data_IF_448705782009
#
_entry.id   IF_448705782009
#
_cell.length_a   1.000
_cell.length_b   1.000
_cell.length_c   1.000
_cell.angle_alpha   90.00
_cell.angle_beta   90.00
_cell.angle_gamma   90.00
#
_symmetry.space_group_name_H-M   'P 1'
#
loop_
_entity.id
_entity.type
_entity.pdbx_description
1 polymer ?
#
# COMPACT_ATOMS: atom_id res chain seq x y z
N UNK A 1 -11.01 24.80 32.96
CA UNK A 1 -10.66 24.23 32.38
C UNK A 1 -9.53 24.32 30.82
N UNK A 2 -8.41 24.18 31.45
CA UNK A 2 -6.97 24.17 30.71
C UNK A 2 -7.16 23.44 29.27
N UNK A 3 -7.14 24.31 27.75
CA UNK A 3 -7.68 23.68 26.29
C UNK A 3 -6.08 23.20 26.65
N UNK A 4 -5.33 21.88 26.48
CA UNK A 4 -4.06 21.47 26.44
C UNK A 4 -3.64 21.79 25.19
N UNK A 5 -2.36 22.02 24.76
CA UNK A 5 -1.63 22.02 23.49
C UNK A 5 -2.26 20.81 22.42
N UNK A 6 -3.29 20.82 21.50
CA UNK A 6 -3.91 19.91 20.59
C UNK A 6 -2.12 19.87 19.56
N UNK A 7 -1.44 19.26 19.88
CA UNK A 7 0.06 18.94 19.10
C UNK A 7 -0.98 18.62 17.68
N UNK A 8 -1.18 19.03 16.91
CA UNK A 8 -1.30 18.92 15.20
C UNK A 8 0.02 18.67 14.85
N UNK A 9 -0.13 17.21 14.67
CA UNK A 9 1.12 16.35 13.84
C UNK A 9 0.12 16.28 12.67
N UNK A 10 0.50 17.34 11.81
CA UNK A 10 -0.04 17.56 10.55
C UNK A 10 1.34 16.75 9.85
N UNK A 11 1.40 15.35 9.64
CA UNK A 11 2.71 14.81 9.00
C UNK A 11 1.60 15.05 7.51
N UNK A 12 1.56 16.22 7.18
CA UNK A 12 1.11 16.41 5.42
C UNK A 12 1.86 15.43 4.36
N UNK A 13 2.62 14.62 4.73
CA UNK A 13 3.04 13.67 3.73
C UNK A 13 1.92 12.35 3.16
N UNK A 14 1.07 12.85 2.13
CA UNK A 14 -0.20 11.83 1.93
C UNK A 14 0.61 10.56 1.58
N UNK A 15 1.80 10.77 0.96
CA UNK A 15 2.12 9.69 0.10
C UNK A 15 2.74 8.36 0.93
N UNK A 16 3.51 9.08 2.53
CA UNK A 16 4.11 8.07 3.34
C UNK A 16 3.15 7.40 3.74
N UNK A 17 2.04 8.36 4.41
CA UNK A 17 0.77 7.78 5.18
C UNK A 17 0.31 6.95 4.11
N UNK A 18 -0.40 6.75 2.48
CA UNK A 18 -0.71 5.98 1.98
C UNK A 18 0.10 4.38 2.04
N UNK A 19 1.75 4.42 2.43
CA UNK A 19 2.05 3.10 2.13
C UNK A 19 2.05 2.86 3.80
N UNK A 20 1.41 3.48 4.74
CA UNK A 20 1.35 3.51 6.06
C UNK A 20 -0.19 2.46 6.69
N UNK A 21 -0.87 2.84 5.40
CA UNK A 21 -2.49 2.62 5.72
C UNK A 21 -2.30 1.31 6.04
N UNK A 22 -1.62 0.30 5.18
CA UNK A 22 -1.76 -1.23 5.45
C UNK A 22 -1.16 -1.66 6.81
N UNK A 23 -0.89 -1.02 7.25
CA UNK A 23 0.63 -1.65 8.38
C UNK A 23 -0.39 -2.61 9.29
N UNK A 24 0.26 -3.35 9.91
CA UNK A 24 -0.19 -4.78 11.17
C UNK A 24 -0.41 -3.78 12.32
N UNK A 25 -1.98 -4.18 12.76
CA UNK A 25 -1.77 -3.80 14.15
C UNK A 25 -0.67 -4.02 15.60
N UNK A 26 0.26 -4.94 14.70
CA UNK A 26 1.26 -5.53 15.43
C UNK A 26 2.77 -4.21 15.29
N UNK A 27 2.57 -3.78 14.13
CA UNK A 27 4.00 -2.90 13.87
C UNK A 27 3.91 -1.70 14.51
N UNK A 28 5.01 -1.55 14.70
CA UNK A 28 5.58 -0.30 16.02
C UNK A 28 6.03 1.25 14.76
N UNK A 29 5.49 1.76 14.99
CA UNK A 29 5.78 3.16 14.86
C UNK A 29 6.17 4.17 15.72
N UNK A 30 7.85 4.79 15.39
CA UNK A 30 8.07 5.75 15.96
C UNK A 30 8.74 7.05 15.23
N UNK A 31 8.19 7.92 16.20
CA UNK A 31 8.44 9.34 15.40
C UNK A 31 9.81 10.11 15.78
N UNK A 32 10.37 10.54 15.42
CA UNK A 32 12.01 11.45 14.96
C UNK A 32 11.83 12.62 14.30
N UNK A 33 12.56 13.44 14.52
CA UNK A 33 12.66 14.48 13.75
C UNK A 33 12.57 14.82 12.57
N UNK A 34 13.75 13.89 12.19
CA UNK A 34 14.27 13.29 10.59
C UNK A 34 13.79 12.33 9.78
N UNK A 35 12.85 11.79 10.60
CA UNK A 35 12.56 10.31 10.49
C UNK A 35 11.60 9.61 10.97
N UNK A 36 10.99 8.41 10.81
CA UNK A 36 9.54 7.79 11.16
C UNK A 36 10.14 6.32 11.01
N UNK A 37 10.39 5.99 11.83
CA UNK A 37 10.77 4.08 11.77
C UNK A 37 9.46 3.41 11.66
N UNK A 38 9.64 2.52 10.82
CA UNK A 38 8.30 1.16 10.91
C UNK A 38 8.64 0.20 11.08
N UNK A 39 8.49 -0.93 12.40
CA UNK A 39 9.16 -2.19 12.55
C UNK A 39 7.90 -3.02 12.87
N UNK A 40 8.12 -4.34 12.53
CA UNK A 40 7.08 -5.49 12.84
C UNK A 40 7.87 -6.69 12.98
N UNK A 41 8.73 -6.54 14.67
CA UNK A 41 9.58 -7.12 14.77
C UNK A 41 8.83 -8.84 14.59
N UNK A 42 7.66 -9.42 14.66
CA UNK A 42 7.18 -10.41 14.38
C UNK A 42 7.56 -11.32 12.97
N UNK A 43 7.83 -10.16 12.49
CA UNK A 43 8.59 -10.58 10.36
C UNK A 43 8.94 -9.12 10.38
N UNK A 44 10.70 -9.67 10.35
CA UNK A 44 11.42 -9.01 10.35
C UNK A 44 11.83 -9.16 8.50
N UNK A 45 11.47 -10.36 7.84
CA UNK A 45 11.78 -10.10 6.81
C UNK A 45 10.84 -9.20 5.90
N UNK A 46 9.19 -8.73 6.56
CA UNK A 46 8.61 -8.20 6.03
C UNK A 46 9.06 -6.51 5.45
N UNK A 47 9.63 -6.28 3.91
CA UNK A 47 10.19 -5.56 3.66
C UNK A 47 9.38 -3.95 4.01
N UNK A 48 7.89 -3.75 3.74
CA UNK A 48 7.22 -2.62 3.36
C UNK A 48 6.38 -2.71 5.41
N UNK A 49 6.48 -3.40 6.04
CA UNK A 49 6.57 -3.71 7.31
C UNK A 49 7.74 -3.06 8.61
N UNK A 50 9.17 -2.76 7.66
CA UNK A 50 10.36 -2.16 8.62
C UNK A 50 10.62 -1.66 7.56
N UNK A 51 10.65 -0.15 7.55
CA UNK A 51 10.80 0.99 7.14
C UNK A 51 11.68 2.28 7.73
N UNK A 52 12.40 2.69 7.26
CA UNK A 52 13.17 4.38 7.84
C UNK A 52 12.21 5.10 6.63
N UNK A 53 11.40 6.23 7.36
CA UNK A 53 10.58 7.12 6.38
C UNK A 53 11.00 8.18 6.44
N UNK A 54 11.77 8.87 5.76
CA UNK A 54 12.80 10.13 6.26
C UNK A 54 11.52 11.24 6.41
N UNK A 55 11.83 12.63 6.97
CA UNK A 55 10.97 13.73 6.89
C UNK A 55 11.39 14.80 5.27
N UNK A 56 12.62 14.52 5.27
CA UNK A 56 12.92 15.08 3.84
C UNK A 56 13.58 13.84 2.91
N UNK A 57 13.96 14.51 1.63
CA UNK A 57 15.14 14.07 0.49
C UNK A 57 16.21 13.90 1.47
N UNK A 58 16.86 13.28 1.25
CA UNK A 58 17.87 13.12 2.14
C UNK A 58 19.21 13.61 1.05
N UNK A 59 20.25 14.75 1.79
CA UNK A 59 20.97 14.93 0.88
C UNK A 59 22.55 13.74 0.32
N UNK A 60 23.29 13.64 -0.27
CA UNK A 60 24.34 12.40 -0.77
C UNK A 60 24.80 11.98 0.67
N UNK A 61 25.37 12.92 1.71
CA UNK A 61 26.10 12.79 2.39
C UNK A 61 25.64 12.07 3.16
N UNK A 62 24.03 12.28 3.51
CA UNK A 62 23.28 11.92 4.83
C UNK A 62 22.88 10.55 4.73
N UNK A 63 22.81 10.04 3.17
CA UNK A 63 22.49 8.47 3.38
C UNK A 63 22.96 7.59 4.02
N UNK A 64 24.11 7.34 4.36
CA UNK A 64 25.05 6.43 5.10
C UNK A 64 24.38 6.82 6.28
N UNK A 65 24.58 7.46 7.13
CA UNK A 65 24.29 7.93 8.72
C UNK A 65 22.34 7.66 8.68
N UNK A 66 21.59 7.23 7.59
CA UNK A 66 20.37 6.65 7.72
C UNK A 66 20.26 5.08 7.35
N UNK A 67 21.48 4.80 6.48
CA UNK A 67 21.36 3.13 6.59
C UNK A 67 21.84 2.66 8.04
N UNK A 68 22.91 3.41 8.48
CA UNK A 68 22.88 2.74 9.69
C UNK A 68 22.25 2.84 11.22
N UNK A 69 21.59 4.24 10.94
CA UNK A 69 19.94 4.23 12.05
C UNK A 69 19.12 3.18 11.31
N UNK A 70 19.30 2.77 10.21
CA UNK A 70 18.18 1.28 9.48
C UNK A 70 18.70 0.02 10.81
N UNK A 71 20.14 -0.11 10.42
CA UNK A 71 20.86 -1.23 11.27
C UNK A 71 20.03 -1.15 12.52
N UNK A 72 20.55 0.18 13.25
CA UNK A 72 20.29 0.42 15.01
C UNK A 72 18.82 -0.13 15.09
N UNK A 73 18.23 0.30 14.33
CA UNK A 73 16.83 0.30 14.64
C UNK A 73 15.64 -0.88 14.69
N UNK A 74 16.08 -1.03 12.82
CA UNK A 74 14.94 -2.39 12.57
C UNK A 74 15.97 -3.32 12.13
N UNK A 75 17.28 -3.27 11.77
CA UNK A 75 18.40 -4.00 11.36
C UNK A 75 18.45 -5.12 12.92
N UNK A 76 18.46 -4.40 13.98
CA UNK A 76 18.62 -4.80 15.10
C UNK A 76 17.48 -5.84 15.52
N UNK A 77 16.71 -5.80 14.81
CA UNK A 77 14.93 -6.93 15.50
C UNK A 77 15.25 -7.93 14.38
N UNK A 78 16.58 -7.96 13.46
CA UNK A 78 16.78 -8.76 12.38
C UNK A 78 15.94 -8.88 11.07
N UNK A 79 16.05 -7.74 10.65
CA UNK A 79 15.71 -7.53 9.31
C UNK A 79 17.13 -7.42 8.91
N UNK A 80 16.68 -8.15 7.63
CA UNK A 80 18.20 -8.74 6.51
C UNK A 80 17.98 -8.08 5.74
N UNK A 81 17.16 -6.68 5.35
CA UNK A 81 17.27 -6.17 4.34
C UNK A 81 17.19 -4.34 5.35
N UNK A 82 17.79 -3.61 4.04
CA UNK A 82 17.45 -2.07 4.36
C UNK A 82 16.38 -1.61 3.50
N UNK A 83 15.64 -0.33 3.89
CA UNK A 83 14.75 0.08 3.17
C UNK A 83 14.05 1.20 3.78
N UNK A 84 14.74 2.88 3.03
CA UNK A 84 14.98 3.80 3.03
C UNK A 84 13.53 4.35 2.26
N UNK A 85 12.44 5.23 2.63
CA UNK A 85 11.73 5.59 1.80
C UNK A 85 11.34 7.27 2.38
N UNK A 86 11.25 8.31 0.82
CA UNK A 86 11.10 9.82 1.29
C UNK A 86 10.26 10.28 0.52
N UNK A 87 9.48 11.34 0.37
CA UNK A 87 8.53 11.82 -0.25
C UNK A 87 8.75 12.96 -1.12
N UNK A 88 8.77 13.27 -2.35
CA UNK A 88 8.81 14.38 -3.24
C UNK A 88 7.40 15.05 -3.45
N UNK A 89 6.84 15.92 -3.31
CA UNK A 89 5.15 16.74 -4.08
C UNK A 89 5.70 17.06 -5.24
N UNK A 90 4.00 16.45 -5.83
CA UNK A 90 3.98 17.04 -7.40
C UNK A 90 3.17 17.50 -7.41
N UNK A 91 3.24 18.56 -8.28
CA UNK A 91 2.46 19.64 -8.92
C UNK A 91 1.26 18.89 -9.53
N UNK A 92 0.19 19.22 -8.97
CA UNK A 92 -1.43 18.25 -9.85
C UNK A 92 -1.10 17.93 -10.82
N UNK A 93 -0.63 19.00 -12.20
CA UNK A 93 -0.71 18.30 -13.85
C UNK A 93 0.72 17.66 -13.56
N UNK A 94 1.48 17.65 -13.16
CA UNK A 94 2.79 16.80 -13.17
C UNK A 94 2.52 15.74 -13.88
N UNK A 95 3.21 14.96 -14.92
CA UNK A 95 3.10 13.83 -15.35
C UNK A 95 3.50 12.79 -14.48
N UNK A 96 3.54 11.72 -14.48
CA UNK A 96 3.79 10.75 -13.61
C UNK A 96 5.04 10.23 -13.25
N UNK A 97 5.78 10.68 -14.62
CA UNK A 97 7.68 10.55 -14.43
C UNK A 97 8.37 11.90 -14.39
N UNK A 98 7.43 12.67 -13.74
CA UNK A 98 8.01 14.09 -14.02
C UNK A 98 8.91 14.36 -12.28
N UNK A 99 8.84 13.58 -11.30
CA UNK A 99 9.74 13.68 -10.58
C UNK A 99 10.88 12.69 -10.50
N UNK A 100 12.73 12.82 -10.81
CA UNK A 100 13.70 12.80 -11.05
C UNK A 100 14.37 12.85 -9.71
N UNK A 101 14.82 11.55 -9.51
CA UNK A 101 15.30 11.68 -8.12
C UNK A 101 16.91 12.61 -8.05
N UNK A 102 17.06 12.67 -7.16
CA UNK A 102 18.75 13.87 -7.64
C UNK A 102 19.96 12.65 -7.62
N UNK A 103 20.46 12.79 -8.80
CA UNK A 103 21.54 11.49 -9.26
C UNK A 103 22.59 11.71 -8.31
N UNK A 104 23.12 12.38 -7.68
CA UNK A 104 23.84 11.92 -6.79
C UNK A 104 23.31 11.27 -5.46
N UNK A 105 22.28 11.61 -5.14
CA UNK A 105 21.67 10.36 -4.00
C UNK A 105 21.55 9.16 -5.03
N UNK A 106 21.28 9.06 -5.39
CA UNK A 106 21.06 7.59 -6.81
C UNK A 106 22.09 6.95 -6.77
N UNK A 107 23.47 8.05 -7.28
CA UNK A 107 24.87 7.31 -7.19
C UNK A 107 25.38 6.78 -5.81
N UNK A 108 25.26 7.45 -4.77
CA UNK A 108 25.54 7.10 -3.66
C UNK A 108 24.55 6.21 -2.89
N UNK A 109 23.34 5.62 -3.13
CA UNK A 109 22.71 4.47 -2.72
C UNK A 109 23.15 3.49 -3.49
N UNK A 110 23.64 3.48 -4.91
CA UNK A 110 24.07 2.57 -5.90
C UNK A 110 25.68 1.90 -4.76
N UNK A 111 26.60 2.66 -4.16
CA UNK A 111 27.59 2.57 -3.50
C UNK A 111 27.51 2.08 -2.14
N UNK A 112 26.07 2.10 -1.69
CA UNK A 112 25.72 1.68 -0.27
C UNK A 112 25.00 0.47 -0.97
N UNK A 113 24.97 -0.29 -2.17
CA UNK A 113 24.63 -1.52 -2.29
C UNK A 113 22.84 -1.19 -2.48
N UNK A 114 22.07 -0.25 -2.93
CA UNK A 114 21.02 0.02 -2.66
C UNK A 114 20.41 0.41 -4.07
N UNK A 115 19.11 -0.02 -4.73
CA UNK A 115 18.09 0.74 -5.46
C UNK A 115 17.43 1.50 -4.72
N UNK A 116 17.21 2.52 -5.97
CA UNK A 116 16.75 3.75 -5.84
C UNK A 116 15.33 3.41 -6.75
N UNK A 117 13.93 2.99 -6.72
CA UNK A 117 12.71 3.47 -7.02
C UNK A 117 11.36 3.95 -7.06
N UNK A 118 11.03 4.58 -7.65
CA UNK A 118 9.85 5.49 -7.55
C UNK A 118 8.27 4.46 -7.56
N UNK A 119 7.49 4.93 -6.59
CA UNK A 119 5.84 5.17 -6.69
C UNK A 119 5.51 6.15 -6.65
N UNK A 120 4.26 5.98 -7.73
CA UNK A 120 3.54 7.42 -7.93
C UNK A 120 2.32 7.10 -6.27
N UNK A 121 2.11 8.18 -5.72
CA UNK A 121 1.03 8.32 -5.12
C UNK A 121 0.10 8.84 -5.84
N UNK A 122 -1.25 8.86 -5.85
CA UNK A 122 -2.60 9.08 -6.59
C UNK A 122 -3.43 9.33 -5.43
N UNK A 123 -4.21 10.14 -6.01
CA UNK A 123 -5.31 11.22 -4.95
C UNK A 123 -6.16 11.22 -5.41
N UNK A 124 -7.38 10.62 -5.28
CA UNK A 124 -8.60 10.76 -5.55
C UNK A 124 -9.37 12.31 -5.95
N UNK A 125 -9.30 13.00 -6.92
CA UNK A 125 -10.02 14.10 -7.38
C UNK A 125 -11.54 14.10 -7.36
N UNK A 126 -11.97 13.37 -9.06
CA UNK A 126 -13.23 13.06 -8.42
C UNK A 126 -13.39 11.78 -9.51
N UNK A 127 -14.54 10.60 -8.86
CA UNK A 127 -15.19 10.04 -9.16
C UNK A 127 -15.43 9.34 -10.63
N UNK A 128 -14.25 8.66 -11.68
CA UNK A 128 -15.36 8.96 -13.10
C UNK A 128 -16.66 7.98 -12.95
N UNK A 129 -17.38 8.40 -13.96
CA UNK A 129 -18.57 7.75 -14.11
C UNK A 129 -18.73 5.82 -14.11
N UNK A 130 -18.87 5.11 -13.87
CA UNK A 130 -18.90 3.67 -14.16
C UNK A 130 -18.86 3.50 -15.44
N UNK A 131 -17.78 2.87 -16.26
CA UNK A 131 -17.30 1.99 -17.42
C UNK A 131 -18.73 0.91 -17.49
N UNK A 132 -19.47 0.78 -18.77
CA UNK A 132 -20.49 -0.34 -18.82
C UNK A 132 -19.74 -1.77 -18.71
N UNK A 133 -20.57 -2.42 -17.62
CA UNK A 133 -20.14 -3.48 -17.01
C UNK A 133 -19.75 -4.61 -17.01
N UNK A 134 -18.58 -5.23 -15.87
CA UNK A 134 -18.13 -6.17 -16.55
C UNK A 134 -18.80 -6.87 -16.24
N UNK A 135 -19.04 -8.48 -16.85
CA UNK A 135 -20.33 -9.84 -16.05
C UNK A 135 -19.94 -10.45 -14.98
N UNK A 136 -20.00 -9.64 -14.28
CA UNK A 136 -19.64 -9.94 -12.58
C UNK A 136 -20.35 -9.68 -11.37
N UNK A 137 -20.58 -10.16 -10.53
CA UNK A 137 -21.08 -9.74 -9.20
C UNK A 137 -20.29 -9.08 -8.07
N UNK A 138 -20.41 -7.91 -7.73
CA UNK A 138 -19.23 -7.11 -6.65
C UNK A 138 -20.05 -7.15 -5.39
N UNK A 139 -19.14 -7.44 -4.16
CA UNK A 139 -19.52 -7.26 -3.23
C UNK A 139 -18.52 -7.31 -2.31
N UNK A 140 -18.90 -6.88 -0.73
CA UNK A 140 -17.99 -6.45 0.04
C UNK A 140 -17.70 -8.30 0.99
N UNK A 141 -16.92 -8.64 1.74
CA UNK A 141 -16.17 -9.66 2.20
C UNK A 141 -16.96 -9.17 3.80
N UNK A 142 -17.51 -9.65 4.23
CA UNK A 142 -17.92 -9.19 5.93
C UNK A 142 -16.70 -9.47 6.48
N UNK A 143 -17.13 -8.42 7.47
CA UNK A 143 -15.85 -8.40 8.17
C UNK A 143 -15.80 -10.03 8.99
N UNK A 144 -14.64 -10.58 9.57
CA UNK A 144 -14.49 -11.84 10.28
C UNK A 144 -15.25 -12.03 11.44
N UNK A 145 -16.10 -13.13 11.78
CA UNK A 145 -17.37 -13.13 12.56
C UNK A 145 -16.71 -13.70 14.02
N UNK A 146 -15.61 -14.81 13.83
CA UNK A 146 -14.60 -15.81 14.84
C UNK A 146 -15.09 -16.91 14.63
N UNK A 147 -16.09 -17.46 13.62
CA UNK A 147 -16.44 -19.06 13.82
C UNK A 147 -15.51 -19.64 12.37
N UNK A 148 -14.51 -20.31 12.78
CA UNK A 148 -13.97 -20.95 11.77
C UNK A 148 -15.19 -21.87 10.96
N UNK A 149 -14.57 -22.36 9.62
CA UNK A 149 -15.63 -22.81 8.49
C UNK A 149 -16.66 -22.33 7.98
N UNK A 150 -17.31 -21.22 9.14
CA UNK A 150 -18.31 -20.69 8.42
C UNK A 150 -18.90 -20.00 7.34
N UNK A 151 -19.69 -19.51 6.89
CA UNK A 151 -19.97 -18.72 5.61
C UNK A 151 -19.05 -17.68 5.33
N UNK A 152 -18.74 -16.70 6.25
CA UNK A 152 -18.00 -15.62 6.48
C UNK A 152 -16.30 -15.76 5.88
N UNK A 153 -15.94 -17.39 6.73
CA UNK A 153 -14.49 -17.40 6.63
C UNK A 153 -14.25 -18.30 5.84
N UNK A 154 -14.75 -19.01 5.23
CA UNK A 154 -15.13 -19.44 3.78
C UNK A 154 -14.75 -18.37 2.71
N UNK A 155 -15.72 -17.28 2.82
CA UNK A 155 -15.45 -16.17 1.49
C UNK A 155 -13.96 -15.34 1.79
N UNK A 156 -13.63 -15.27 3.10
CA UNK A 156 -12.19 -15.29 2.84
C UNK A 156 -11.16 -15.59 2.77
N UNK A 157 -11.34 -17.29 2.44
CA UNK A 157 -10.61 -18.39 2.42
C UNK A 157 -10.74 -18.47 1.17
N UNK A 158 -11.75 -18.19 0.35
CA UNK A 158 -11.77 -18.02 -1.69
C UNK A 158 -11.00 -17.05 -2.19
N UNK A 159 -11.06 -15.51 -1.20
CA UNK A 159 -10.48 -14.83 -1.23
C UNK A 159 -8.73 -14.35 -1.67
N UNK A 160 -8.26 -15.91 -0.61
CA UNK A 160 -6.86 -15.84 -0.31
C UNK A 160 -6.51 -16.63 -1.63
N UNK A 161 -7.38 -17.49 -2.44
CA UNK A 161 -6.38 -18.39 -3.59
C UNK A 161 -6.33 -17.40 -4.59
N UNK A 162 -6.75 -16.29 -4.93
CA UNK A 162 -6.45 -15.12 -5.74
C UNK A 162 -5.02 -14.54 -5.16
N UNK A 163 -4.65 -14.25 -3.95
CA UNK A 163 -3.30 -13.71 -3.67
C UNK A 163 -1.84 -14.75 -4.55
N UNK A 164 -2.26 -15.58 -4.66
CA UNK A 164 -1.22 -17.01 -4.99
C UNK A 164 -1.10 -16.19 -6.94
N UNK A 165 -1.98 -15.53 -7.27
CA UNK A 165 -2.00 -14.91 -8.72
C UNK A 165 -1.08 -13.61 -8.52
N UNK A 166 -1.25 -12.85 -7.47
CA UNK A 166 -0.05 -11.94 -7.15
C UNK A 166 0.98 -12.18 -7.29
N UNK A 167 1.73 -13.31 -6.87
CA UNK A 167 2.78 -13.61 -6.73
C UNK A 167 3.55 -13.74 -7.57
N UNK A 168 2.85 -14.75 -8.90
CA UNK A 168 3.12 -14.82 -10.35
C UNK A 168 3.45 -13.60 -11.20
N UNK A 169 2.96 -12.53 -11.00
CA UNK A 169 3.61 -11.30 -11.57
C UNK A 169 4.27 -10.05 -11.41
N UNK A 170 4.83 -10.30 -10.02
CA UNK A 170 5.54 -9.24 -9.72
C UNK A 170 6.58 -9.47 -9.57
N UNK A 171 7.54 -8.53 -10.58
CA UNK A 171 9.29 -8.93 -10.18
C UNK A 171 9.43 -9.44 -8.85
N UNK A 172 9.85 -10.25 -8.19
CA UNK A 172 10.65 -10.47 -7.12
C UNK A 172 10.36 -9.82 -5.66
N UNK A 173 9.50 -9.71 -4.69
CA UNK A 173 9.94 -9.90 -3.97
C UNK A 173 9.49 -8.88 -2.29
N UNK A 174 8.22 -8.21 -2.56
CA UNK A 174 8.09 -7.47 -1.24
C UNK A 174 7.14 -8.23 -0.76
N UNK A 175 6.53 -9.30 -1.22
CA UNK A 175 5.48 -10.82 -0.17
C UNK A 175 6.29 -11.64 -0.06
N UNK A 176 7.42 -12.25 -0.73
CA UNK A 176 7.70 -13.44 -1.13
C UNK A 176 6.90 -14.67 -1.67
N UNK A 177 7.29 -15.57 -2.39
CA UNK A 177 6.70 -16.29 -3.25
C UNK A 177 6.19 -18.05 -2.28
N UNK A 178 6.25 -17.22 -0.90
CA UNK A 178 5.65 -17.97 0.50
C UNK A 178 4.75 -18.17 0.63
N UNK A 179 3.85 -18.89 0.60
CA UNK A 179 2.44 -19.94 1.00
C UNK A 179 2.20 -19.33 2.55
N UNK A 180 3.36 -19.01 3.34
CA UNK A 180 3.40 -18.41 5.27
C UNK A 180 3.30 -17.00 4.69
N UNK A 181 3.86 -16.39 3.69
CA UNK A 181 4.10 -14.48 3.33
C UNK A 181 2.21 -14.61 3.21
N UNK A 182 1.98 -15.01 2.38
CA UNK A 182 0.36 -14.83 1.65
C UNK A 182 -0.64 -15.17 3.23
N UNK A 183 -0.99 -16.23 3.46
CA UNK A 183 -1.07 -16.96 5.17
C UNK A 183 -1.32 -15.54 5.81
N UNK A 184 0.03 -14.88 6.03
CA UNK A 184 0.29 -13.72 7.27
C UNK A 184 -0.15 -12.70 6.70
N UNK A 185 0.04 -12.44 5.27
CA UNK A 185 -1.29 -11.07 4.96
C UNK A 185 -2.90 -10.99 4.96
N UNK A 186 -2.75 -12.31 4.53
CA UNK A 186 -4.49 -11.94 5.09
C UNK A 186 -5.07 -12.15 6.06
N UNK A 187 -4.37 -12.95 7.28
CA UNK A 187 -4.61 -12.60 8.65
C UNK A 187 -4.53 -11.35 9.34
N UNK A 188 -3.47 -10.80 8.47
CA UNK A 188 -3.43 -9.11 9.01
C UNK A 188 -4.61 -8.43 8.39
N UNK A 189 -5.28 -8.69 7.35
CA UNK A 189 -6.44 -8.21 7.06
C UNK A 189 -7.78 -8.80 7.40
N UNK A 190 -7.78 -9.90 7.76
CA UNK A 190 -8.73 -10.01 8.70
C UNK A 190 -8.53 -9.38 9.81
N UNK A 191 -7.61 -9.43 10.50
CA UNK A 191 -7.34 -8.60 11.78
C UNK A 191 -7.84 -6.85 11.84
N UNK A 192 -7.51 -6.25 10.75
CA UNK A 192 -7.55 -5.06 9.99
C UNK A 192 -8.81 -5.18 10.12
N UNK A 193 -9.88 -6.01 9.21
CA UNK A 193 -11.26 -5.99 8.70
C UNK A 193 -11.95 -6.26 10.06
N UNK A 194 -11.62 -6.74 11.31
CA UNK A 194 -12.16 -7.39 12.34
C UNK A 194 -12.62 -5.76 13.04
N UNK A 195 -11.73 -4.88 12.97
CA UNK A 195 -11.09 -3.61 13.79
C UNK A 195 -11.94 -2.39 12.73
N UNK A 196 -12.45 -2.83 12.04
CA UNK A 196 -13.16 -1.67 10.87
C UNK A 196 -11.93 -0.78 10.44
N UNK A 197 -10.51 -1.69 9.59
CA UNK A 197 -9.72 -0.68 9.13
C UNK A 197 -9.07 -1.64 8.12
N UNK A 198 -10.10 -2.51 7.11
CA UNK A 198 -10.02 -3.13 5.93
C UNK A 198 -11.20 -3.20 5.28
N UNK A 199 -11.57 -2.79 4.66
CA UNK A 199 -13.05 -3.35 3.72
C UNK A 199 -12.53 -4.10 2.47
N UNK A 200 -12.62 -5.85 2.23
CA UNK A 200 -12.24 -6.84 1.35
C UNK A 200 -13.48 -6.69 0.18
N UNK A 201 -12.84 -6.31 -1.08
CA UNK A 201 -13.91 -6.42 -2.22
C UNK A 201 -13.61 -7.68 -2.95
N UNK A 202 -14.62 -8.37 -3.49
CA UNK A 202 -14.48 -9.29 -4.24
C UNK A 202 -15.53 -9.29 -5.72
N UNK A 203 -14.83 -9.86 -6.69
CA UNK A 203 -15.82 -9.70 -7.84
C UNK A 203 -16.13 -11.27 -8.21
N UNK A 204 -17.22 -11.74 -8.14
CA UNK A 204 -17.81 -13.01 -8.43
C UNK A 204 -18.18 -13.60 -9.76
N UNK A 205 -17.91 -14.56 -10.37
CA UNK A 205 -18.19 -14.86 -11.80
C UNK A 205 -18.91 -16.41 -11.41
N UNK A 206 -19.92 -16.65 -11.68
CA UNK A 206 -20.75 -18.10 -11.32
C UNK A 206 -20.29 -18.73 -10.22
N UNK A 207 -20.53 -17.40 -9.15
CA UNK A 207 -20.04 -18.05 -7.84
C UNK A 207 -18.61 -17.91 -7.02
N UNK A 208 -17.71 -18.10 -8.19
CA UNK A 208 -16.37 -18.12 -8.28
C UNK A 208 -15.46 -16.97 -7.94
N UNK A 209 -14.62 -16.34 -7.36
CA UNK A 209 -13.57 -15.14 -6.89
C UNK A 209 -13.04 -15.26 -8.49
N UNK A 210 -12.89 -13.89 -8.98
CA UNK A 210 -12.40 -13.97 -10.38
C UNK A 210 -11.42 -12.30 -9.98
N UNK A 211 -11.54 -11.78 -9.32
CA UNK A 211 -10.88 -10.88 -8.50
C UNK A 211 -11.08 -9.88 -7.14
N UNK A 212 -10.23 -9.29 -6.74
CA UNK A 212 -10.29 -8.95 -5.10
C UNK A 212 -9.57 -7.49 -5.07
N UNK A 213 -9.65 -6.89 -4.27
CA UNK A 213 -9.04 -5.62 -3.67
C UNK A 213 -9.56 -5.48 -1.95
N UNK A 214 -8.30 -3.97 -1.62
CA UNK A 214 -8.56 -4.22 0.17
C UNK A 214 -8.95 -3.06 0.29
N UNK A 215 -9.67 -2.43 0.79
CA UNK A 215 -9.64 -0.68 0.93
C UNK A 215 -9.38 -0.76 2.45
N UNK A 216 -8.34 0.04 2.71
CA UNK A 216 -7.40 0.19 4.36
C UNK A 216 -7.82 1.75 4.85
N UNK A 217 -8.35 1.89 5.66
CA UNK A 217 -8.69 3.17 6.37
C UNK A 217 -7.56 3.32 7.68
N UNK A 218 -7.05 4.32 7.22
CA UNK A 218 -6.48 5.07 8.53
C UNK A 218 -7.54 5.58 9.16
N UNK A 219 -6.67 6.08 10.32
CA UNK A 219 -8.10 7.01 11.51
C UNK A 219 -7.98 8.23 11.15
N UNK A 220 -7.74 9.16 10.08
CA UNK A 220 -7.53 10.24 9.39
C UNK A 220 -8.39 10.77 8.42
N UNK A 221 -9.28 9.60 8.38
CA UNK A 221 -10.02 9.52 6.78
C UNK A 221 -9.29 10.07 5.73
N UNK A 222 -8.48 9.08 5.54
CA UNK A 222 -7.46 8.37 4.45
C UNK A 222 -8.15 6.74 4.13
N UNK A 223 -8.60 6.81 3.28
CA UNK A 223 -8.74 5.00 2.67
C UNK A 223 -8.00 4.74 1.48
N UNK A 224 -7.22 4.08 1.18
CA UNK A 224 -6.36 3.56 0.45
C UNK A 224 -6.26 1.78 0.09
N UNK A 225 -6.38 2.13 -1.50
CA UNK A 225 -6.92 0.68 -2.21
C UNK A 225 -5.87 0.01 -2.39
N UNK A 226 -5.38 -1.21 -2.02
CA UNK A 226 -4.49 -2.12 -1.82
C UNK A 226 -4.87 -3.48 -2.53
N UNK A 227 -4.13 -4.54 -2.89
CA UNK A 227 -4.29 -5.56 -3.50
C UNK A 227 -5.14 -5.97 -4.77
N UNK A 228 -5.38 -4.76 -5.82
CA UNK A 228 -6.03 -5.11 -6.81
C UNK A 228 -5.93 -6.05 -7.37
N UNK A 229 -6.40 -7.43 -7.21
CA UNK A 229 -5.75 -9.06 -8.15
C UNK A 229 -6.47 -8.83 -9.28
N UNK A 230 -6.79 -9.74 -10.41
CA UNK A 230 -7.89 -10.50 -11.03
C UNK A 230 -7.12 -11.66 -11.63
N UNK A 231 -7.62 -12.32 -11.29
CA UNK A 231 -7.45 -14.11 -11.76
C UNK A 231 -6.56 -14.25 -13.28
N UNK A 232 -5.57 -14.30 -13.60
CA UNK A 232 -5.77 -14.16 -15.04
C UNK A 232 -6.19 -14.52 -16.42
N UNK A 233 -6.80 -15.40 -16.22
CA UNK A 233 -8.04 -15.90 -17.38
C UNK A 233 -9.06 -15.03 -17.21
N UNK A 234 -9.11 -14.16 -16.77
CA UNK A 234 -10.07 -12.81 -16.32
C UNK A 234 -9.66 -11.67 -16.75
N UNK A 235 -8.41 -10.72 -16.64
CA UNK A 235 -8.30 -10.51 -16.99
C UNK A 235 -8.70 -9.43 -18.65
N UNK A 236 -8.28 -8.09 -18.49
CA UNK A 236 -9.00 -7.52 -19.69
C UNK A 236 -9.93 -7.31 -20.30
N UNK A 237 -11.03 -7.61 -19.21
CA UNK A 237 -12.35 -7.69 -18.72
C UNK A 237 -13.51 -6.26 -18.11
N UNK A 238 -12.10 -5.94 -18.21
CA UNK A 238 -13.07 -4.59 -16.73
C UNK A 238 -13.22 -4.75 -15.36
N UNK A 239 -12.80 -5.83 -14.80
CA UNK A 239 -13.16 -6.55 -13.06
C UNK A 239 -12.41 -5.91 -12.72
N UNK A 240 -11.18 -5.03 -12.80
CA UNK A 240 -10.55 -4.03 -12.33
C UNK A 240 -11.19 -3.07 -11.59
N UNK A 241 -11.71 -2.38 -12.74
CA UNK A 241 -12.00 -1.29 -13.42
C UNK A 241 -13.45 -1.09 -12.10
N UNK A 242 -14.07 -2.45 -12.66
CA UNK A 242 -15.61 -2.35 -11.67
C UNK A 242 -15.27 -2.71 -10.36
N UNK A 243 -14.59 -2.94 -9.26
CA UNK A 243 -14.32 -3.43 -8.54
C UNK A 243 -14.06 -2.24 -7.96
N UNK A 244 -12.84 -0.97 -8.50
CA UNK A 244 -12.25 0.06 -7.88
C UNK A 244 -13.32 1.16 -7.67
N UNK A 245 -14.36 1.13 -9.05
CA UNK A 245 -15.06 1.77 -8.79
C UNK A 245 -16.38 1.49 -7.49
N UNK A 246 -16.97 0.62 -7.50
CA UNK A 246 -17.84 0.47 -6.78
C UNK A 246 -16.77 0.03 -5.51
N UNK A 247 -16.48 -0.27 -4.91
CA UNK A 247 -15.38 -0.20 -3.76
C UNK A 247 -15.44 1.39 -3.37
N UNK A 248 -14.97 2.05 -4.37
CA UNK A 248 -14.46 3.75 -3.96
C UNK A 248 -15.95 4.90 -3.86
N UNK A 249 -17.14 4.31 -4.37
CA UNK A 249 -18.18 5.00 -4.59
C UNK A 249 -18.96 4.50 -3.64
N UNK A 250 -18.90 2.61 -2.67
CA UNK A 250 -19.56 2.58 -2.05
C UNK A 250 -18.93 3.60 -0.39
N UNK A 251 -17.64 3.27 -0.12
CA UNK A 251 -16.75 4.53 0.87
C UNK A 251 -17.37 5.73 1.09
N UNK A 252 -17.64 6.51 -0.46
CA UNK A 252 -17.47 7.72 -0.47
C UNK A 252 -19.22 7.95 -0.46
N UNK A 253 -19.54 7.18 -0.52
CA UNK A 253 -21.54 6.91 0.28
C UNK A 253 -21.66 6.88 1.56
N UNK A 254 -20.81 6.45 2.24
CA UNK A 254 -20.21 6.46 3.50
C UNK A 254 -19.98 7.50 4.15
N UNK A 255 -18.79 8.42 3.88
CA UNK A 255 -17.95 9.14 3.95
C UNK A 255 -17.98 9.92 2.93
N UNK A 256 -18.54 10.82 2.56
CA UNK A 256 -18.22 12.11 1.28
C UNK A 256 -16.81 12.94 1.45
N UNK A 257 -16.47 13.12 2.81
CA UNK A 257 -15.15 13.82 2.83
C UNK A 257 -14.12 12.88 2.98
N UNK A 258 -13.77 11.69 3.19
CA UNK A 258 -13.06 10.43 2.72
C UNK A 258 -11.82 10.94 1.75
N UNK A 259 -10.59 10.94 1.86
CA UNK A 259 -9.63 11.43 0.96
C UNK A 259 -9.07 9.27 0.09
N UNK A 260 -9.40 9.05 -0.74
CA UNK A 260 -9.13 8.01 -1.09
C UNK A 260 -7.50 8.45 -2.30
N UNK A 261 -6.45 6.87 -1.74
CA UNK A 261 -5.30 7.04 -2.58
C UNK A 261 -5.36 5.77 -2.81
N UNK A 262 -4.22 5.76 -3.88
CA UNK A 262 -3.39 4.79 -3.90
C UNK A 262 -1.90 4.84 -4.22
N UNK A 263 -0.89 3.99 -4.49
CA UNK A 263 0.34 3.86 -4.66
C UNK A 263 0.60 2.71 -5.84
N UNK A 264 1.39 3.24 -6.89
CA UNK A 264 1.71 2.27 -8.12
C UNK A 264 3.18 2.87 -8.37
N UNK A 265 3.42 2.09 -9.13
CA UNK A 265 4.91 1.98 -10.36
C UNK A 265 3.98 2.86 -11.27
N UNK A 266 5.19 3.93 -11.80
CA UNK A 266 4.52 4.68 -12.72
C UNK A 266 4.62 3.92 -13.97
N UNK A 267 3.29 4.73 -14.87
CA UNK A 267 3.16 4.04 -16.01
C UNK A 267 2.44 2.36 -15.98
N UNK A 268 2.51 1.93 -14.82
CA UNK A 268 2.25 0.84 -14.54
C UNK A 268 0.26 0.63 -15.08
N UNK A 269 -0.42 -0.82 -15.17
CA UNK A 269 -1.43 -1.21 -15.62
C UNK A 269 -2.19 -0.78 -14.30
N UNK A 270 -1.87 -0.51 -12.61
CA UNK A 270 -2.73 -0.19 -11.76
C UNK A 270 -2.11 1.56 -11.74
N UNK A 271 -1.14 2.13 -12.02
CA UNK A 271 -1.07 3.80 -12.34
C UNK A 271 -2.19 4.05 -13.39
N UNK A 272 -2.00 3.76 -14.82
CA UNK A 272 -3.24 3.76 -15.97
C UNK A 272 -4.75 3.71 -15.39
N UNK A 273 -5.08 2.44 -14.76
CA UNK A 273 -6.04 2.53 -14.28
C UNK A 273 -6.89 3.34 -13.42
N UNK A 274 -5.85 3.79 -12.12
CA UNK A 274 -6.05 4.89 -11.22
C UNK A 274 -6.43 6.02 -11.98
N UNK A 275 -5.39 6.37 -12.59
CA UNK A 275 -5.93 7.81 -13.29
C UNK A 275 -7.27 7.70 -14.20
N UNK A 276 -7.39 6.57 -15.18
CA UNK A 276 -8.69 6.49 -15.78
C UNK A 276 -10.25 6.56 -14.65
N UNK A 277 -10.34 6.28 -13.54
CA UNK A 277 -10.95 6.56 -12.34
C UNK A 277 -11.25 8.00 -11.85
N UNK A 278 -9.99 8.97 -12.34
CA UNK A 278 -9.91 10.13 -11.71
C UNK A 278 -9.26 10.31 -10.44
N UNK A 279 -8.15 9.29 -10.43
CA UNK A 279 -7.36 9.53 -9.16
C UNK A 279 -6.28 10.43 -10.08
N UNK A 280 -5.77 11.79 -9.26
CA UNK A 280 -4.67 12.65 -9.97
C UNK A 280 -3.26 12.02 -8.92
N UNK A 281 -1.71 12.37 -9.60
CA UNK A 281 -0.51 11.99 -8.91
C UNK A 281 -0.29 13.58 -8.05
N UNK A 282 -0.32 12.81 -6.58
CA UNK A 282 -0.16 14.06 -5.43
C UNK A 282 1.61 13.79 -5.07
N UNK A 283 2.43 12.64 -5.40
CA UNK A 283 3.52 12.54 -4.46
C UNK A 283 4.16 11.40 -5.62
N UNK A 284 5.50 11.54 -5.69
CA UNK A 284 6.42 10.15 -5.46
C UNK A 284 7.50 10.05 -4.63
N UNK A 285 6.93 8.76 -4.04
CA UNK A 285 7.65 8.11 -2.96
C UNK A 285 8.85 7.41 -3.35
N UNK A 286 9.99 7.54 -3.35
CA UNK A 286 11.28 6.96 -3.80
C UNK A 286 11.53 6.20 -2.65
N UNK A 287 11.68 5.06 -3.08
CA UNK A 287 12.27 3.95 -1.86
C UNK A 287 13.54 3.40 -2.44
N UNK A 288 14.76 3.31 -1.69
CA UNK A 288 15.69 3.17 -1.74
C UNK A 288 15.96 1.66 -0.83
N UNK A 289 16.14 0.30 -1.76
CA UNK A 289 16.23 -0.30 -1.06
C UNK A 289 17.77 -1.38 -1.40
N UNK A 290 17.97 -2.65 -0.59
CA UNK A 290 18.81 -3.14 -0.62
C UNK A 290 18.13 -4.36 -1.66
N UNK A 291 18.99 -5.02 -2.40
CA UNK A 291 18.04 -6.10 -3.14
C UNK A 291 17.78 -7.26 -2.40
N UNK A 292 17.01 -8.08 -2.91
CA UNK A 292 16.08 -9.51 -2.31
C UNK A 292 17.50 -9.91 -1.72
N UNK A 293 17.73 -10.62 -0.54
CA UNK A 293 18.44 -12.01 -0.54
C UNK A 293 18.01 -13.62 -1.36
N UNK A 294 18.89 -13.82 -2.04
CA UNK A 294 18.30 -14.63 -3.13
C UNK A 294 18.03 -15.62 -2.47
#
# INVERSE_FOLDING_TARGET
>A
MSDGPRIRRVDERLGLSVLRAGLSPVTLVTYARDHVAVRTPSRPDLRSGNTLDLTAAPAPDELAAFVDRYGQTIGSLGAGHVQLRWETPLAPDAPSAAAVPDAEVVERARALGLTVAPLTVLLLDLLAPPAGGAAVELSPVPAPDGQPGGPVDRRWHATTVLYRYLAGDTPDDWRGNDDAAVAWSVEQQRELARIGRCQVWVALRHGMPVGRLSLLHDRQGLAVVEDVIVHPAHRRRGIARALLHRAIAHHLEADPSARVGLAAEPGSGADLLARRLGLRPHATVWIAASPAAD
#
